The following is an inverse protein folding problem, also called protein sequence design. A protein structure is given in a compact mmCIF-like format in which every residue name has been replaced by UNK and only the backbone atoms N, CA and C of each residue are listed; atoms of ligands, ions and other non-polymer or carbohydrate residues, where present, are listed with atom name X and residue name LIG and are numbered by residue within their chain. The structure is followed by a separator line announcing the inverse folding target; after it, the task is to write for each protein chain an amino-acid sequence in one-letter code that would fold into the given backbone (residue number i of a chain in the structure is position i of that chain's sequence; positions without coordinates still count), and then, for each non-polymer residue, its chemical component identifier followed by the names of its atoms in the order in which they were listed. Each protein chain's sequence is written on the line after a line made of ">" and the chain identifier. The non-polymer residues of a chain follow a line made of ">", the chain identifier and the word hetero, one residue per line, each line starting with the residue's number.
data_IF_532878538629
#
_entry.id   IF_532878538629
#
_cell.length_a   1.000
_cell.length_b   1.000
_cell.length_c   1.000
_cell.angle_alpha   90.00
_cell.angle_beta   90.00
_cell.angle_gamma   90.00
#
_symmetry.space_group_name_H-M   'P 1'
#
loop_
_entity.id
_entity.type
_entity.pdbx_description
1 polymer ?
#
# COMPACT_ATOMS: atom_id res chain seq x y z
N UNK A 1 4.20 -0.45 20.12
CA UNK A 1 4.16 -1.20 18.52
C UNK A 1 2.97 -0.81 17.46
N UNK A 2 3.01 0.34 16.52
CA UNK A 2 2.22 0.39 15.53
C UNK A 2 1.80 -0.55 15.17
N UNK A 3 -0.18 -0.79 14.76
CA UNK A 3 -0.97 -1.33 14.50
C UNK A 3 -0.21 -1.77 12.43
N UNK A 4 0.25 -2.90 11.94
CA UNK A 4 0.42 -2.97 10.72
C UNK A 4 -0.76 -4.29 9.88
N UNK A 5 -1.09 -4.33 8.95
CA UNK A 5 -2.08 -5.09 8.04
C UNK A 5 -1.34 -5.45 6.76
N UNK A 6 -0.56 -6.83 6.79
CA UNK A 6 -0.58 -7.43 5.19
C UNK A 6 -1.79 -7.40 4.45
N UNK A 7 -1.47 -6.44 3.61
CA UNK A 7 -2.11 -6.45 1.63
C UNK A 7 -2.00 -7.42 1.18
N UNK A 8 -0.57 -7.69 0.90
CA UNK A 8 -0.23 -8.57 0.05
C UNK A 8 1.15 -9.16 0.24
N UNK A 9 1.09 -10.73 0.17
CA UNK A 9 2.13 -11.52 0.47
C UNK A 9 2.26 -12.90 -0.41
N UNK A 10 2.54 -12.70 -1.54
CA UNK A 10 2.47 -13.51 -2.41
C UNK A 10 3.91 -13.78 -2.70
N UNK A 11 3.97 -15.51 -3.12
CA UNK A 11 5.05 -16.34 -3.84
C UNK A 11 4.66 -16.74 -5.01
N UNK A 12 5.57 -16.70 -5.89
CA UNK A 12 5.50 -17.65 -7.45
C UNK A 12 6.73 -18.05 -7.88
N UNK A 13 6.91 -19.18 -7.71
CA UNK A 13 9.00 -19.83 -7.95
C UNK A 13 9.67 -19.32 -6.83
N UNK A 14 10.58 -17.79 -7.62
CA UNK A 14 11.32 -17.23 -7.24
C UNK A 14 11.20 -15.94 -6.51
N UNK A 15 9.92 -15.17 -7.15
CA UNK A 15 9.42 -14.15 -7.11
C UNK A 15 8.95 -14.05 -5.49
N UNK A 16 8.87 -13.05 -4.93
CA UNK A 16 8.05 -12.62 -3.70
C UNK A 16 7.34 -11.15 -4.26
N UNK A 17 6.15 -11.21 -3.91
CA UNK A 17 5.40 -9.72 -3.53
C UNK A 17 4.99 -9.09 -2.33
N UNK A 18 5.41 -8.53 -1.54
CA UNK A 18 4.79 -7.85 -0.21
C UNK A 18 4.19 -6.55 -0.63
N UNK A 19 3.05 -6.59 0.55
CA UNK A 19 2.39 -5.03 0.56
C UNK A 19 1.99 -5.25 1.81
N UNK A 20 2.29 -3.96 2.69
CA UNK A 20 1.98 -3.98 4.01
C UNK A 20 1.43 -2.26 4.18
N UNK A 21 0.43 -2.36 5.14
CA UNK A 21 0.08 -0.57 5.47
C UNK A 21 0.24 -0.36 7.11
N UNK A 22 0.24 0.75 7.34
CA UNK A 22 0.36 0.92 8.91
C UNK A 22 0.33 2.55 9.10
N UNK A 23 -0.11 3.19 10.21
CA UNK A 23 0.07 4.85 10.77
C UNK A 23 0.77 4.66 11.23
N UNK A 24 1.85 5.94 11.01
CA UNK A 24 2.71 6.27 11.91
C UNK A 24 2.00 7.36 12.96
N UNK A 25 3.31 7.85 14.16
CA UNK A 25 2.94 8.69 14.64
C UNK A 25 1.75 10.06 14.86
N UNK A 26 2.26 10.28 13.60
CA UNK A 26 1.32 11.73 13.23
C UNK A 26 0.11 11.33 12.37
N UNK A 27 -0.33 9.79 12.47
CA UNK A 27 -1.54 9.54 11.89
C UNK A 27 -1.51 9.58 10.55
N UNK A 28 0.11 9.50 9.45
CA UNK A 28 -0.44 9.37 8.10
C UNK A 28 0.11 7.77 7.90
N UNK A 29 -0.88 7.59 6.36
CA UNK A 29 -1.11 6.14 6.30
C UNK A 29 0.46 5.91 5.53
N UNK A 30 1.19 4.74 5.86
CA UNK A 30 2.21 4.50 4.74
C UNK A 30 1.87 3.08 3.93
N UNK A 31 1.91 3.08 3.03
CA UNK A 31 2.05 1.90 2.17
C UNK A 31 3.39 1.67 1.82
N UNK A 32 3.74 0.16 1.94
CA UNK A 32 5.18 -0.32 1.83
C UNK A 32 4.96 -1.25 0.80
N UNK A 33 5.86 -1.33 -0.20
CA UNK A 33 5.77 -2.19 -1.21
C UNK A 33 7.53 -3.02 -1.28
N UNK A 34 7.24 -4.72 -1.23
CA UNK A 34 8.67 -5.25 -1.68
C UNK A 34 8.36 -6.23 -2.40
N UNK A 35 9.08 -5.83 -3.80
CA UNK A 35 8.62 -7.06 -4.45
C UNK A 35 10.20 -7.92 -4.85
N UNK A 36 10.68 -9.01 -4.56
CA UNK A 36 11.83 -9.60 -5.22
C UNK A 36 11.66 -10.52 -6.35
N UNK A 37 12.64 -10.87 -6.70
CA UNK A 37 13.03 -12.51 -8.02
C UNK A 37 13.29 -11.97 -9.33
N UNK A 38 13.56 -13.18 -10.21
CA UNK A 38 13.71 -12.53 -11.30
C UNK A 38 12.63 -11.87 -12.30
N UNK A 39 11.40 -11.49 -12.28
CA UNK A 39 10.74 -10.76 -12.45
C UNK A 39 10.89 -9.11 -12.23
N UNK A 40 11.66 -8.83 -11.06
CA UNK A 40 11.93 -7.23 -10.81
C UNK A 40 13.46 -7.03 -11.84
N UNK A 41 14.02 -8.25 -12.51
CA UNK A 41 15.14 -7.44 -13.22
C UNK A 41 14.94 -6.80 -14.40
N UNK A 42 13.46 -6.64 -14.85
CA UNK A 42 12.86 -6.07 -15.96
C UNK A 42 13.07 -3.85 -15.27
N UNK A 43 13.34 -4.04 -14.08
CA UNK A 43 13.55 -2.26 -13.16
C UNK A 43 14.61 -2.30 -12.64
N UNK A 44 15.23 -3.20 -12.11
CA UNK A 44 16.36 -3.06 -11.19
C UNK A 44 17.40 -4.73 -11.38
N UNK A 45 18.12 -4.75 -11.99
CA UNK A 45 19.66 -5.93 -11.67
C UNK A 45 20.36 -6.48 -10.80
N UNK A 46 19.44 -6.20 -9.54
CA UNK A 46 19.69 -6.74 -8.29
C UNK A 46 18.47 -7.47 -7.89
N UNK A 47 17.44 -7.95 -8.70
CA UNK A 47 16.59 -8.67 -8.35
C UNK A 47 15.51 -7.99 -7.39
N UNK A 48 15.67 -6.46 -6.92
CA UNK A 48 14.95 -6.17 -5.91
C UNK A 48 14.15 -4.65 -6.10
N UNK A 49 12.80 -4.68 -5.95
CA UNK A 49 12.34 -3.75 -6.25
C UNK A 49 11.43 -3.06 -4.60
N UNK A 50 11.73 -2.17 -3.77
CA UNK A 50 11.35 -1.63 -3.12
C UNK A 50 10.54 -0.37 -2.74
N UNK A 51 9.40 0.50 -2.45
CA UNK A 51 9.25 1.41 -2.31
C UNK A 51 8.17 1.79 -1.21
N UNK A 52 7.94 3.00 -0.99
CA UNK A 52 6.95 3.45 -0.03
C UNK A 52 5.97 4.78 -0.20
N UNK A 53 4.67 4.70 -0.23
CA UNK A 53 3.98 5.98 -0.11
C UNK A 53 3.53 6.50 0.94
N UNK A 54 3.64 7.55 1.18
CA UNK A 54 3.06 8.12 2.71
C UNK A 54 1.85 8.94 1.81
N UNK A 55 0.63 9.08 2.90
CA UNK A 55 -0.69 9.30 2.55
C UNK A 55 -0.99 10.43 4.07
N UNK A 56 -0.92 11.81 4.05
CA UNK A 56 -1.10 12.75 4.88
C UNK A 56 -2.24 12.26 5.78
N UNK A 57 -2.28 12.47 7.01
CA UNK A 57 -3.57 12.18 7.76
C UNK A 57 -4.69 12.91 7.51
N UNK A 58 -4.66 14.35 7.05
CA UNK A 58 -5.98 15.06 6.35
C UNK A 58 -6.16 14.57 4.83
N UNK A 59 -5.97 13.84 4.51
CA UNK A 59 -6.34 13.20 3.13
C UNK A 59 -7.10 11.93 3.44
N UNK A 60 -6.75 11.30 4.68
CA UNK A 60 -7.45 9.80 4.89
C UNK A 60 -9.28 9.66 5.16
N UNK A 61 -9.96 10.91 5.44
CA UNK A 61 -10.83 11.16 5.38
C UNK A 61 -11.59 11.06 3.84
N UNK A 62 -10.77 11.54 3.01
CA UNK A 62 -11.03 11.44 1.33
C UNK A 62 -10.68 10.00 0.97
N UNK A 63 -9.94 9.48 1.49
CA UNK A 63 -9.44 8.38 0.94
C UNK A 63 -10.36 7.27 1.31
N UNK A 64 -10.59 7.29 2.78
CA UNK A 64 -11.58 6.23 2.81
C UNK A 64 -12.79 6.25 2.10
N UNK A 65 -13.27 7.67 1.73
CA UNK A 65 -14.68 7.38 1.23
C UNK A 65 -14.57 6.90 -0.53
N UNK A 66 -13.52 7.56 -1.10
CA UNK A 66 -12.88 6.36 -2.55
C UNK A 66 -12.55 5.20 -2.18
N UNK A 67 -12.63 4.76 -1.64
CA UNK A 67 -12.48 3.22 -1.08
C UNK A 67 -13.46 2.51 -0.85
N UNK A 68 -15.05 3.23 -0.81
CA UNK A 68 -16.13 2.71 -0.35
C UNK A 68 -16.39 2.55 1.22
N UNK A 69 -15.77 3.24 2.13
CA UNK A 69 -15.80 3.00 3.24
C UNK A 69 -16.85 4.40 3.94
N UNK A 70 -17.33 4.18 5.17
CA UNK A 70 -18.14 5.40 5.45
C UNK A 70 -17.30 6.35 6.20
N UNK A 71 -17.65 7.23 6.71
CA UNK A 71 -17.34 8.76 7.43
C UNK A 71 -17.20 7.79 9.00
N UNK A 72 -15.79 8.09 9.66
CA UNK A 72 -15.11 7.19 10.74
C UNK A 72 -14.51 5.71 10.27
N UNK A 73 -15.06 5.07 9.82
CA UNK A 73 -14.01 4.05 9.35
C UNK A 73 -12.44 3.94 9.14
N UNK A 74 -12.31 3.32 10.43
CA UNK A 74 -11.06 3.19 10.03
C UNK A 74 -10.10 2.92 9.19
N UNK A 75 -9.00 3.38 8.55
CA UNK A 75 -8.54 3.08 7.27
C UNK A 75 -7.79 1.68 7.14
N UNK A 76 -7.32 1.04 8.07
CA UNK A 76 -6.13 0.29 8.42
C UNK A 76 -7.32 -0.86 8.53
N UNK A 77 -8.50 -1.03 9.23
CA UNK A 77 -9.53 -1.93 8.86
C UNK A 77 -9.83 -1.73 7.29
N UNK A 78 -10.21 -0.87 6.93
CA UNK A 78 -11.31 -1.29 5.56
C UNK A 78 -10.12 -1.69 3.95
N UNK A 79 -8.80 -1.50 5.00
CA UNK A 79 -7.59 -2.09 3.86
C UNK A 79 -7.91 -3.72 4.11
N UNK A 80 -7.76 -3.87 5.23
CA UNK A 80 -8.15 -4.86 6.29
C UNK A 80 -8.81 -5.94 4.88
N UNK A 81 -10.12 -5.49 5.00
CA UNK A 81 -11.32 -5.80 4.58
C UNK A 81 -11.49 -6.18 3.30
N UNK A 82 -11.03 -4.98 2.77
CA UNK A 82 -11.52 -4.83 0.76
C UNK A 82 -10.13 -5.19 0.34
N UNK A 83 -9.26 -4.55 0.82
CA UNK A 83 -7.93 -4.84 -0.19
C UNK A 83 -6.86 -5.30 -0.03
N UNK A 84 -7.62 -6.50 0.30
CA UNK A 84 -5.93 -7.84 0.69
C UNK A 84 -6.74 -8.80 -0.61
N UNK A 85 -5.38 -9.66 -0.51
CA UNK A 85 -4.79 -10.27 -2.27
C UNK A 85 -5.19 -9.81 -3.13
N UNK A 86 -5.50 -10.49 -4.45
CA UNK A 86 -6.07 -9.70 -5.61
C UNK A 86 -6.64 -8.39 -5.80
N UNK A 87 -7.13 -8.03 -4.73
CA UNK A 87 -7.76 -6.62 -4.59
C UNK A 87 -6.81 -5.62 -4.14
N UNK A 88 -5.45 -6.10 -3.76
CA UNK A 88 -4.70 -5.22 -3.25
C UNK A 88 -3.68 -4.58 -4.57
N UNK A 89 -3.91 -4.97 -5.79
CA UNK A 89 -3.20 -4.09 -6.93
C UNK A 89 -4.32 -3.18 -7.31
N UNK A 90 -5.61 -3.10 -7.10
CA UNK A 90 -6.47 -1.99 -7.00
C UNK A 90 -6.24 -0.51 -6.12
N UNK A 91 -5.66 -0.70 -4.92
CA UNK A 91 -5.47 0.20 -4.23
C UNK A 91 -4.18 1.19 -4.54
N UNK A 92 -3.02 0.79 -5.35
CA UNK A 92 -2.37 1.79 -5.53
C UNK A 92 -2.65 2.25 -7.22
N UNK A 93 -3.53 1.78 -8.24
CA UNK A 93 -4.55 2.16 -8.92
C UNK A 93 -5.58 3.66 -8.53
N UNK A 94 -5.96 3.00 -7.26
CA UNK A 94 -6.81 4.06 -6.94
C UNK A 94 -6.30 5.53 -6.31
N UNK A 95 -5.32 5.29 -5.33
CA UNK A 95 -4.67 6.45 -4.79
C UNK A 95 -3.95 7.40 -6.31
N UNK A 96 -3.28 6.44 -7.11
CA UNK A 96 -2.74 7.60 -8.23
C UNK A 96 -3.83 8.06 -9.25
N UNK A 97 -4.94 7.60 -8.80
CA UNK A 97 -5.84 8.52 -9.95
C UNK A 97 -6.92 8.92 -9.50
N UNK A 98 -6.67 8.95 -7.89
CA UNK A 98 -8.01 9.99 -7.13
C UNK A 98 -7.05 11.58 -6.98
N UNK A 99 -6.51 11.37 -7.72
CA UNK A 99 -5.46 12.77 -6.94
C UNK A 99 -5.24 12.92 -5.77
N UNK A 100 -4.98 12.17 -4.81
CA UNK A 100 -5.15 12.31 -3.60
C UNK A 100 -3.53 12.25 -3.26
N UNK A 101 -2.80 13.55 -2.55
CA UNK A 101 -1.75 13.98 -2.10
C UNK A 101 -1.06 12.67 -1.23
N UNK A 102 -0.20 12.44 -2.18
CA UNK A 102 0.70 11.21 -1.76
C UNK A 102 2.36 11.64 -1.96
N UNK A 103 3.23 11.26 -1.21
CA UNK A 103 4.79 10.84 -1.69
C UNK A 103 5.11 9.71 -1.62
N UNK A 104 5.59 9.67 -2.92
CA UNK A 104 5.95 8.25 -3.69
C UNK A 104 7.87 8.41 -3.28
N UNK A 105 8.60 7.31 -2.60
CA UNK A 105 9.84 6.87 -3.00
C UNK A 105 9.89 5.69 -3.18
N UNK A 106 10.97 5.38 -3.94
CA UNK A 106 11.63 3.92 -4.59
C UNK A 106 12.93 4.09 -4.36
N UNK A 107 13.37 2.86 -4.08
CA UNK A 107 14.75 2.76 -4.12
C UNK A 107 15.36 1.26 -4.49
#
# INVERSE_FOLDING_TARGET
>A
MSRRVVLRNERSGADTRHLEAYLDEAGNLHIDGHDLGPGTSLVRDDGEYEWFRTIPASELPRLVELLGGSEGDEILDLLARRYTGRASYELERVIRESGIRSELSTW
#
